data_IF_708517589772
#
_entry.id   IF_708517589772
#
_cell.length_a   1.000
_cell.length_b   1.000
_cell.length_c   1.000
_cell.angle_alpha   90.00
_cell.angle_beta   90.00
_cell.angle_gamma   90.00
#
_symmetry.space_group_name_H-M   'P 1'
#
loop_
_entity.id
_entity.type
_entity.pdbx_description
1 polymer ?
#
# COMPACT_ATOMS: atom_id res chain seq x y z
N UNK A 1 -32.36 -22.61 5.60
CA UNK A 1 -30.72 -22.82 6.07
C UNK A 1 -30.68 -21.36 5.52
N UNK A 2 -30.52 -20.80 6.23
CA UNK A 2 -30.09 -19.02 6.22
C UNK A 2 -28.98 -18.77 4.96
N UNK A 3 -29.04 -17.36 4.38
CA UNK A 3 -28.02 -17.40 3.51
C UNK A 3 -26.74 -17.03 4.37
N UNK A 4 -26.64 -16.49 5.85
CA UNK A 4 -25.58 -16.44 6.48
C UNK A 4 -24.69 -17.72 6.78
N UNK A 5 -25.41 -18.15 6.71
CA UNK A 5 -24.73 -20.06 7.03
C UNK A 5 -23.90 -20.64 5.88
N UNK A 6 -24.65 -20.52 4.59
CA UNK A 6 -23.83 -21.28 3.40
C UNK A 6 -22.55 -19.79 2.77
N UNK A 7 -22.60 -18.30 3.73
CA UNK A 7 -21.79 -17.48 3.95
C UNK A 7 -20.57 -17.99 4.46
N UNK A 8 -20.49 -18.69 5.79
CA UNK A 8 -19.67 -19.01 6.66
C UNK A 8 -19.27 -20.16 5.71
N UNK A 9 -20.01 -20.99 5.32
CA UNK A 9 -19.52 -22.52 4.40
C UNK A 9 -18.37 -22.17 3.44
N UNK A 10 -18.70 -21.04 2.41
CA UNK A 10 -18.07 -20.59 1.36
C UNK A 10 -16.58 -20.52 1.71
N UNK A 11 -16.48 -19.32 3.27
CA UNK A 11 -15.52 -19.08 3.76
C UNK A 11 -14.48 -19.81 4.48
N UNK A 12 -15.19 -20.94 4.84
CA UNK A 12 -14.33 -22.01 4.98
C UNK A 12 -13.82 -23.09 4.03
N UNK A 13 -14.58 -22.99 3.67
CA UNK A 13 -14.36 -23.99 2.07
C UNK A 13 -12.60 -23.34 1.59
N UNK A 14 -12.68 -21.63 0.77
CA UNK A 14 -11.78 -21.28 0.78
C UNK A 14 -10.72 -20.87 1.65
N UNK A 15 -11.02 -20.88 3.25
CA UNK A 15 -9.81 -20.85 4.12
C UNK A 15 -9.07 -22.30 3.83
N UNK A 16 -10.01 -23.42 3.61
CA UNK A 16 -9.26 -24.70 3.49
C UNK A 16 -8.28 -25.04 2.10
N UNK A 17 -8.85 -24.48 1.29
CA UNK A 17 -7.99 -24.40 0.19
C UNK A 17 -6.87 -23.25 0.15
N UNK A 18 -7.10 -22.39 0.56
CA UNK A 18 -6.12 -21.32 1.07
C UNK A 18 -4.74 -22.44 1.68
N UNK A 19 -4.92 -23.12 2.30
CA UNK A 19 -4.09 -24.19 3.40
C UNK A 19 -3.98 -24.66 2.37
N UNK A 20 -4.13 -25.05 1.42
CA UNK A 20 -3.91 -26.24 0.57
C UNK A 20 -2.65 -25.88 -0.66
N UNK A 21 -2.65 -24.53 -0.90
CA UNK A 21 -1.50 -23.84 -1.55
C UNK A 21 -0.27 -23.68 -1.41
N UNK A 22 0.74 -24.28 -1.62
CA UNK A 22 2.27 -24.35 -1.41
C UNK A 22 2.72 -22.52 -1.71
N UNK A 23 2.29 -21.37 -0.64
CA UNK A 23 2.28 -20.20 -0.17
C UNK A 23 4.10 -20.58 0.24
N UNK A 24 5.05 -20.92 -0.56
CA UNK A 24 6.43 -20.48 -0.40
C UNK A 24 6.71 -21.96 0.33
N UNK A 25 8.14 -21.91 -0.29
CA UNK A 25 8.99 -23.04 0.76
C UNK A 25 8.89 -22.92 1.85
N UNK A 26 8.62 -24.71 2.17
CA UNK A 26 8.84 -24.68 3.84
C UNK A 26 10.11 -23.84 4.09
N UNK A 27 10.11 -23.04 5.35
CA UNK A 27 11.62 -23.05 5.67
C UNK A 27 12.51 -23.71 6.11
N UNK A 28 13.87 -23.10 5.50
CA UNK A 28 14.85 -24.46 5.38
C UNK A 28 15.62 -24.81 6.51
N UNK A 29 15.81 -25.93 6.68
CA UNK A 29 16.24 -27.04 7.79
C UNK A 29 17.39 -25.55 8.78
N UNK A 30 18.34 -25.49 7.73
CA UNK A 30 19.11 -23.98 8.59
C UNK A 30 18.75 -22.76 9.33
N UNK A 31 17.61 -22.63 8.79
CA UNK A 31 16.74 -21.52 9.33
C UNK A 31 15.97 -21.51 10.47
N UNK A 32 15.34 -22.99 10.30
CA UNK A 32 14.58 -23.68 11.27
C UNK A 32 15.64 -23.75 12.82
N UNK A 33 17.04 -24.65 12.84
CA UNK A 33 17.92 -24.33 13.53
C UNK A 33 18.51 -23.53 13.93
N UNK A 34 18.81 -21.74 13.45
CA UNK A 34 18.89 -20.87 13.75
C UNK A 34 17.88 -20.21 14.79
N UNK A 35 16.80 -20.38 13.98
CA UNK A 35 15.77 -19.33 14.95
C UNK A 35 15.46 -20.15 16.26
N UNK A 36 15.00 -21.64 16.53
CA UNK A 36 15.85 -22.58 17.90
C UNK A 36 16.89 -22.72 18.42
N UNK A 37 17.29 -21.98 18.18
CA UNK A 37 19.02 -21.28 18.50
C UNK A 37 18.64 -20.29 19.65
N UNK A 38 18.34 -19.11 18.45
CA UNK A 38 17.87 -17.74 18.90
C UNK A 38 17.21 -17.78 20.21
N UNK A 39 15.98 -18.47 19.44
CA UNK A 39 14.63 -18.53 20.53
C UNK A 39 15.47 -19.45 22.06
N UNK A 40 15.92 -20.29 22.02
CA UNK A 40 16.18 -21.13 23.52
C UNK A 40 17.29 -20.39 23.83
N UNK A 41 18.16 -19.47 23.34
CA UNK A 41 19.51 -18.90 23.77
C UNK A 41 18.70 -17.54 24.92
N UNK A 42 17.49 -16.86 24.07
CA UNK A 42 16.45 -15.68 24.76
C UNK A 42 16.09 -16.44 25.90
N UNK A 43 15.34 -17.48 25.84
CA UNK A 43 14.26 -18.16 26.70
C UNK A 43 15.79 -18.74 27.96
N UNK A 44 17.15 -18.87 28.02
CA UNK A 44 18.04 -19.19 28.99
C UNK A 44 18.43 -18.14 29.27
N UNK A 45 18.29 -16.68 28.75
CA UNK A 45 18.90 -15.66 29.38
C UNK A 45 17.42 -14.98 30.27
N UNK A 46 16.69 -15.44 29.56
CA UNK A 46 14.94 -15.03 30.23
C UNK A 46 15.02 -15.71 31.70
N UNK A 47 15.65 -16.97 31.87
CA UNK A 47 15.30 -18.13 33.23
C UNK A 47 16.17 -17.80 34.29
N UNK A 48 17.34 -17.47 33.87
CA UNK A 48 18.73 -16.57 34.74
C UNK A 48 18.43 -15.40 35.57
N UNK A 49 17.72 -14.91 35.41
CA UNK A 49 17.29 -13.79 36.07
C UNK A 49 16.98 -14.54 37.84
N UNK A 50 17.68 -14.47 38.53
CA UNK A 50 17.41 -15.12 40.65
C UNK A 50 16.10 -14.45 40.99
N UNK A 51 15.66 -14.48 41.55
CA UNK A 51 14.68 -13.95 42.47
C UNK A 51 15.05 -12.90 43.64
N UNK A 52 14.79 -11.85 43.91
CA UNK A 52 14.81 -10.69 44.39
C UNK A 52 15.78 -10.51 45.88
N UNK A 53 16.78 -10.83 46.37
CA UNK A 53 17.19 -10.95 47.54
C UNK A 53 17.31 -9.26 48.28
N UNK A 54 16.28 -9.10 48.82
CA UNK A 54 16.57 -7.94 49.76
C UNK A 54 17.79 -7.45 50.08
N UNK A 55 18.16 -6.15 49.50
CA UNK A 55 19.83 -5.90 49.95
C UNK A 55 20.34 -5.06 49.34
N UNK A 56 20.10 -3.82 49.57
CA UNK A 56 21.47 -2.65 48.52
C UNK A 56 21.41 -1.87 47.86
N UNK A 57 20.70 -0.56 47.33
CA UNK A 57 20.74 0.25 46.44
C UNK A 57 22.55 0.09 46.42
N UNK A 58 22.50 -0.60 44.93
CA UNK A 58 23.50 0.40 44.05
C UNK A 58 24.12 0.24 43.01
N UNK A 59 24.15 1.91 42.35
CA UNK A 59 23.51 2.43 41.20
C UNK A 59 23.86 1.39 40.21
N UNK A 60 23.05 1.00 39.12
CA UNK A 60 23.33 0.46 38.16
C UNK A 60 22.54 1.60 36.57
N UNK A 61 23.64 2.44 36.61
CA UNK A 61 23.67 3.50 35.69
C UNK A 61 24.67 2.70 34.61
N UNK A 62 23.50 2.33 33.10
CA UNK A 62 23.89 2.64 31.77
C UNK A 62 23.60 1.38 31.02
N UNK A 63 22.32 1.04 31.98
CA UNK A 63 21.66 -0.24 30.71
C UNK A 63 20.47 0.45 30.48
N UNK A 64 19.62 1.71 30.07
CA UNK A 64 18.54 2.29 29.25
C UNK A 64 19.13 2.64 27.94
N UNK A 65 20.55 3.05 27.74
CA UNK A 65 20.73 3.62 26.38
C UNK A 65 20.71 2.66 25.11
N UNK A 66 21.10 1.25 25.52
CA UNK A 66 21.36 0.40 24.64
C UNK A 66 19.66 0.24 24.03
N UNK A 67 18.94 -0.10 24.56
CA UNK A 67 17.56 -0.41 24.54
C UNK A 67 17.01 0.90 23.66
N UNK A 68 17.06 1.97 24.33
CA UNK A 68 16.24 2.89 23.48
C UNK A 68 17.24 3.37 22.05
N UNK A 69 18.48 3.25 22.18
CA UNK A 69 19.31 2.97 20.68
C UNK A 69 18.71 2.14 19.99
N UNK A 70 18.44 0.58 20.03
CA UNK A 70 17.72 0.00 19.58
C UNK A 70 16.58 -0.06 19.12
N UNK A 71 15.66 0.52 20.20
CA UNK A 71 14.46 1.17 19.68
C UNK A 71 14.38 1.96 18.30
N UNK A 72 14.99 3.00 19.10
CA UNK A 72 15.17 4.45 17.65
C UNK A 72 16.05 3.95 16.45
N UNK A 73 16.54 2.99 16.59
CA UNK A 73 17.37 2.04 15.48
C UNK A 73 16.03 1.62 14.66
N UNK A 74 15.46 0.55 15.50
CA UNK A 74 14.23 -0.11 15.07
C UNK A 74 13.06 0.89 14.04
N UNK A 75 12.80 2.23 14.84
CA UNK A 75 11.89 3.26 14.18
C UNK A 75 12.50 4.04 13.24
N UNK A 76 13.79 3.65 13.09
CA UNK A 76 14.68 4.44 12.66
C UNK A 76 14.28 3.75 10.77
N UNK A 77 14.77 2.29 11.50
CA UNK A 77 14.51 1.24 10.02
C UNK A 77 12.87 1.24 9.38
N UNK A 78 11.97 1.23 10.15
CA UNK A 78 10.72 1.73 10.11
C UNK A 78 10.24 2.82 8.96
N UNK A 79 10.51 3.45 9.27
CA UNK A 79 10.67 4.73 8.70
C UNK A 79 11.28 5.29 7.72
N UNK A 80 12.30 4.55 7.47
CA UNK A 80 12.97 4.76 6.17
C UNK A 80 12.32 3.38 5.41
N UNK A 81 11.94 2.63 5.54
CA UNK A 81 11.22 1.32 4.92
C UNK A 81 9.62 1.43 4.51
N UNK A 82 9.12 2.42 5.32
CA UNK A 82 7.77 3.26 5.34
C UNK A 82 8.11 4.23 3.49
N UNK A 83 9.04 5.20 3.95
CA UNK A 83 9.28 6.01 3.07
C UNK A 83 9.64 5.04 1.20
N UNK A 84 10.47 4.00 2.03
CA UNK A 84 11.02 3.35 0.47
C UNK A 84 9.64 2.62 -0.33
N UNK A 85 9.15 2.31 0.85
CA UNK A 85 7.58 1.68 -0.09
C UNK A 85 6.69 2.85 -0.57
N UNK A 86 6.61 3.99 -0.18
CA UNK A 86 5.95 4.96 -0.46
C UNK A 86 6.05 5.95 -2.04
N UNK A 87 7.86 5.43 -1.94
CA UNK A 87 8.06 5.77 -3.12
C UNK A 87 8.39 5.18 -4.53
N UNK A 88 8.03 4.08 -4.03
CA UNK A 88 8.01 2.99 -5.02
C UNK A 88 7.33 2.97 -6.64
N UNK A 89 7.76 2.93 -7.46
CA UNK A 89 7.32 3.10 -8.83
C UNK A 89 6.99 1.74 -9.43
N UNK A 90 5.90 1.61 -10.69
CA UNK A 90 5.77 0.32 -11.00
C UNK A 90 7.03 -0.37 -11.78
N UNK A 91 7.59 -1.44 -11.42
CA UNK A 91 8.86 -2.37 -11.84
C UNK A 91 9.46 -2.57 -10.39
N UNK A 92 9.67 -1.20 -9.61
CA UNK A 92 10.41 -1.51 -8.09
C UNK A 92 10.09 -3.21 -7.28
N UNK A 93 10.83 -3.29 -6.87
CA UNK A 93 10.82 -4.89 -6.09
C UNK A 93 9.41 -4.66 -4.88
N UNK A 94 9.56 -3.16 -4.15
CA UNK A 94 8.58 -2.78 -3.25
C UNK A 94 7.27 -2.20 -3.67
N UNK A 95 7.35 -2.21 -5.12
CA UNK A 95 5.55 -1.92 -5.47
C UNK A 95 4.40 -2.79 -5.61
N UNK A 96 4.60 -4.06 -5.17
CA UNK A 96 3.85 -4.85 -4.64
C UNK A 96 3.22 -4.88 -3.35
N UNK A 97 3.97 -4.39 -2.52
CA UNK A 97 3.44 -3.86 -1.19
C UNK A 97 2.87 -3.15 -1.05
N UNK A 98 3.34 -1.36 -1.60
CA UNK A 98 2.62 -0.51 -1.52
C UNK A 98 1.49 -0.12 -2.31
N UNK A 99 0.95 -1.23 -3.69
CA UNK A 99 -0.30 -1.83 -3.71
C UNK A 99 -1.07 -2.12 -2.86
N UNK A 100 -0.69 -3.27 -2.03
CA UNK A 100 -1.07 -3.98 -1.07
C UNK A 100 -1.65 -3.09 0.05
N UNK A 101 -0.89 -2.18 0.29
CA UNK A 101 -1.10 -1.00 1.27
C UNK A 101 -2.57 -0.32 1.41
N UNK A 102 -2.10 0.09 -0.17
CA UNK A 102 -3.14 1.16 -0.95
C UNK A 102 -4.81 0.68 -0.97
N UNK A 103 -4.75 -0.55 -1.66
CA UNK A 103 -5.74 -1.48 -1.73
C UNK A 103 -6.54 -1.65 -0.23
N UNK A 104 -6.11 -2.01 0.43
CA UNK A 104 -5.74 -2.13 2.36
C UNK A 104 -6.75 -1.10 2.76
N UNK A 105 -6.04 -0.23 2.06
CA UNK A 105 -6.62 1.44 2.74
C UNK A 105 -7.93 1.47 2.45
N UNK A 106 -8.48 1.29 1.00
CA UNK A 106 -9.72 1.35 0.45
C UNK A 106 -10.59 0.49 0.99
N UNK A 107 -10.06 -0.80 1.51
CA UNK A 107 -11.26 -1.60 2.08
C UNK A 107 -11.45 -1.26 3.72
N UNK A 108 -10.34 -0.62 4.34
CA UNK A 108 -10.96 -0.28 5.83
C UNK A 108 -11.58 0.89 5.24
N UNK A 109 -11.72 1.74 5.01
CA UNK A 109 -12.04 2.81 4.80
C UNK A 109 -14.38 2.23 5.03
N UNK A 110 -14.92 3.49 5.91
CA UNK A 110 -16.13 2.99 6.63
C UNK A 110 -17.13 3.07 6.20
N UNK A 111 -16.76 4.29 5.03
CA UNK A 111 -18.18 4.50 3.71
C UNK A 111 -18.07 4.40 2.59
N UNK A 112 -18.39 5.11 1.20
CA UNK A 112 -18.41 5.07 0.02
C UNK A 112 -18.00 5.97 0.00
N UNK A 113 -18.50 7.08 0.25
CA UNK A 113 -17.45 8.30 0.09
C UNK A 113 -16.18 8.37 0.56
N UNK A 114 -15.64 8.15 1.70
CA UNK A 114 -14.25 7.65 1.98
C UNK A 114 -13.28 6.73 0.72
N UNK A 115 -13.89 5.85 0.27
CA UNK A 115 -13.58 4.76 -0.48
C UNK A 115 -13.55 5.93 -1.70
N UNK A 116 -14.73 6.47 -1.91
CA UNK A 116 -14.71 7.16 -3.40
C UNK A 116 -13.08 7.90 -3.04
N UNK A 117 -12.78 8.93 -2.27
CA UNK A 117 -12.19 9.72 -1.97
C UNK A 117 -10.64 8.68 -1.89
N UNK A 118 -10.41 7.66 -1.38
CA UNK A 118 -8.84 6.84 -1.59
C UNK A 118 -9.29 6.66 -2.91
N UNK A 119 -9.86 6.29 -3.90
CA UNK A 119 -9.73 5.41 -5.43
C UNK A 119 -8.97 7.25 -6.04
N UNK A 120 -9.68 8.12 -5.94
CA UNK A 120 -9.15 8.72 -6.48
C UNK A 120 -8.21 9.70 -5.95
N UNK A 121 -7.60 9.19 -4.95
CA UNK A 121 -6.17 9.45 -3.97
C UNK A 121 -4.81 8.36 -4.74
N UNK A 122 -5.73 7.32 -5.07
CA UNK A 122 -4.88 6.33 -5.74
C UNK A 122 -4.62 6.36 -7.01
N UNK A 123 -5.59 7.45 -7.82
CA UNK A 123 -5.38 7.77 -9.56
C UNK A 123 -4.51 9.01 -9.34
N UNK A 124 -3.94 9.76 -8.22
CA UNK A 124 -3.32 10.88 -8.46
C UNK A 124 -1.76 10.44 -7.92
N UNK A 125 -1.86 9.43 -7.20
CA UNK A 125 -1.00 8.63 -7.19
C UNK A 125 -0.26 7.60 -8.67
N UNK A 126 -1.16 7.35 -9.39
CA UNK A 126 -0.84 6.57 -10.77
C UNK A 126 -0.27 7.85 -11.70
N UNK A 127 -0.82 9.05 -11.41
CA UNK A 127 -0.21 9.77 -12.56
C UNK A 127 1.33 10.48 -11.99
N UNK A 128 1.31 10.56 -10.92
CA UNK A 128 2.91 11.19 -10.76
C UNK A 128 3.71 9.49 -10.84
N UNK A 129 3.39 8.64 -10.61
CA UNK A 129 4.16 7.58 -11.21
C UNK A 129 4.59 6.88 -12.61
N UNK A 130 3.54 7.68 -13.41
CA UNK A 130 3.52 7.82 -14.94
C UNK A 130 4.64 9.11 -15.22
N UNK A 131 4.56 10.34 -14.40
CA UNK A 131 5.59 11.01 -14.49
C UNK A 131 6.96 10.77 -14.17
N UNK A 132 6.96 9.70 -13.24
CA UNK A 132 8.35 9.58 -12.75
C UNK A 132 8.99 8.43 -13.87
N UNK A 133 8.19 7.10 -14.36
CA UNK A 133 8.35 6.57 -15.36
C UNK A 133 8.78 6.90 -16.70
N UNK A 134 7.78 8.22 -16.97
CA UNK A 134 8.51 8.73 -18.43
C UNK A 134 9.94 9.53 -17.80
N UNK A 135 9.96 10.15 -17.19
CA UNK A 135 11.58 10.41 -16.33
C UNK A 135 12.70 9.57 -16.13
N UNK A 136 12.33 8.49 -16.38
CA UNK A 136 13.22 7.20 -15.75
C UNK A 136 13.84 6.99 -17.28
N UNK A 137 12.93 6.68 -18.28
CA UNK A 137 12.94 6.57 -19.51
C UNK A 137 12.27 4.67 -19.75
N UNK A 138 11.56 4.29 -18.63
CA UNK A 138 10.98 2.98 -18.33
C UNK A 138 10.07 2.56 -19.47
N UNK A 139 9.98 1.34 -19.52
CA UNK A 139 9.03 0.47 -20.83
C UNK A 139 8.16 0.85 -21.12
N UNK A 140 8.16 1.07 -22.47
CA UNK A 140 6.43 1.59 -22.60
C UNK A 140 4.97 0.53 -22.04
N UNK A 141 5.20 -0.54 -22.01
CA UNK A 141 4.11 -1.41 -21.60
C UNK A 141 4.42 -0.77 -19.80
N UNK A 142 4.85 -0.55 -18.79
CA UNK A 142 4.33 0.04 -17.47
C UNK A 142 3.84 1.12 -17.88
N UNK A 143 4.07 2.22 -18.60
CA UNK A 143 3.43 3.68 -18.49
C UNK A 143 1.96 3.00 -19.23
N UNK A 144 1.79 2.11 -19.91
CA UNK A 144 0.16 1.88 -20.38
C UNK A 144 -0.57 1.39 -19.39
N UNK A 145 -0.11 0.51 -18.76
CA UNK A 145 -0.29 -0.33 -17.61
C UNK A 145 -0.39 0.51 -16.34
N UNK A 146 -0.03 1.80 -16.49
CA UNK A 146 -0.23 2.82 -15.09
C UNK A 146 -1.35 3.68 -15.28
N UNK A 147 -1.16 4.50 -16.74
CA UNK A 147 -2.15 5.09 -17.27
C UNK A 147 -3.07 4.58 -17.19
N UNK A 148 -3.84 2.93 -17.71
CA UNK A 148 -4.79 2.27 -17.27
C UNK A 148 -5.45 2.02 -15.69
N UNK A 149 -4.28 1.88 -15.23
CA UNK A 149 -4.66 1.53 -13.97
C UNK A 149 -5.05 3.01 -12.63
N UNK A 150 -4.58 4.22 -13.39
CA UNK A 150 -4.94 5.73 -12.79
C UNK A 150 -6.85 5.97 -13.69
N UNK A 151 -6.80 5.33 -14.49
CA UNK A 151 -8.44 5.76 -15.25
C UNK A 151 -9.15 4.59 -14.25
N UNK A 152 -8.91 3.37 -14.28
CA UNK A 152 -9.70 2.74 -13.57
C UNK A 152 -10.18 2.89 -11.99
N UNK A 153 -8.89 3.49 -11.80
CA UNK A 153 -8.94 4.36 -10.11
C UNK A 153 -10.13 5.34 -9.90
N UNK A 154 -9.60 6.56 -11.22
CA UNK A 154 -10.49 7.58 -11.20
C UNK A 154 -12.24 7.31 -11.76
N UNK A 155 -12.63 6.40 -12.69
CA UNK A 155 -13.93 6.15 -12.73
C UNK A 155 -14.44 5.18 -11.48
N UNK A 156 -13.87 4.11 -10.79
CA UNK A 156 -13.97 3.37 -9.42
C UNK A 156 -14.51 5.29 -8.89
N UNK A 157 -13.57 5.89 -8.41
CA UNK A 157 -13.80 6.85 -7.39
C UNK A 157 -14.84 7.72 -7.49
N UNK A 158 -14.78 8.24 -8.33
CA UNK A 158 -16.09 9.19 -9.06
C UNK A 158 -16.95 8.51 -9.00
N UNK A 159 -17.67 7.12 -9.54
CA UNK A 159 -18.86 6.68 -9.56
C UNK A 159 -19.13 6.23 -8.24
N UNK A 160 -18.20 5.69 -7.18
CA UNK A 160 -18.67 5.94 -5.59
C UNK A 160 -18.96 7.09 -5.32
N UNK A 161 -18.16 8.19 -5.39
CA UNK A 161 -18.22 9.49 -4.74
C UNK A 161 -19.79 10.10 -5.30
N UNK A 162 -19.82 9.79 -6.45
CA UNK A 162 -21.31 10.38 -7.12
C UNK A 162 -22.54 9.82 -6.49
N UNK A 163 -22.17 8.35 -6.28
CA UNK A 163 -23.40 7.56 -5.79
C UNK A 163 -23.39 8.19 -3.99
N UNK A 164 -22.60 8.34 -3.39
CA UNK A 164 -22.79 8.67 -2.07
C UNK A 164 -22.54 10.40 -1.58
N UNK A 165 -22.25 11.22 -2.33
CA UNK A 165 -22.29 12.37 -2.30
C UNK A 165 -22.88 13.34 -3.74
N UNK A 166 -24.24 12.89 -4.18
CA UNK A 166 -24.22 13.93 -6.08
C UNK A 166 -23.51 15.13 -5.63
N UNK A 167 -23.20 15.47 -6.64
CA UNK A 167 -22.50 16.55 -7.18
C UNK A 167 -21.05 17.32 -6.35
N UNK A 168 -20.75 16.54 -5.39
CA UNK A 168 -19.55 16.67 -4.80
C UNK A 168 -18.93 17.75 -5.57
N UNK A 169 -18.19 18.58 -4.70
CA UNK A 169 -17.20 19.74 -5.53
C UNK A 169 -15.92 18.62 -5.30
N UNK A 170 -15.88 17.68 -4.30
CA UNK A 170 -14.57 17.23 -4.69
C UNK A 170 -13.98 16.85 -5.99
N UNK A 171 -14.86 16.04 -6.69
CA UNK A 171 -14.68 15.47 -8.06
C UNK A 171 -14.29 16.83 -8.93
N UNK A 172 -14.96 18.02 -9.02
CA UNK A 172 -14.65 18.98 -9.19
C UNK A 172 -12.94 19.55 -9.66
N UNK A 173 -12.34 19.10 -8.29
CA UNK A 173 -11.73 19.57 -7.32
C UNK A 173 -10.32 18.58 -8.00
N UNK A 174 -10.92 17.18 -7.81
CA UNK A 174 -9.58 16.59 -8.42
C UNK A 174 -9.64 16.08 -10.05
N UNK A 175 -10.56 17.06 -11.03
CA UNK A 175 -10.33 17.09 -11.85
C UNK A 175 -9.57 17.97 -13.00
N UNK A 176 -9.43 19.48 -12.03
CA UNK A 176 -8.70 20.40 -12.40
C UNK A 176 -7.31 19.77 -11.85
N UNK A 177 -7.05 18.69 -10.60
CA UNK A 177 -5.36 18.62 -10.34
C UNK A 177 -4.55 17.65 -11.18
N UNK A 178 -6.18 16.61 -11.69
CA UNK A 178 -5.64 15.69 -12.62
C UNK A 178 -5.35 16.05 -14.16
N UNK A 179 -6.19 17.44 -14.27
CA UNK A 179 -5.58 18.32 -15.88
C UNK A 179 -4.35 18.54 -15.85
N UNK A 180 -3.90 19.21 -14.62
CA UNK A 180 -2.34 19.96 -14.16
C UNK A 180 -1.49 18.71 -14.31
N UNK A 181 -1.49 17.64 -13.66
CA UNK A 181 -0.87 16.72 -13.47
C UNK A 181 -0.35 15.60 -14.89
N UNK A 182 -1.07 15.65 -15.61
CA UNK A 182 -1.69 14.76 -17.07
C UNK A 182 -1.40 15.58 -17.96
N UNK A 183 -1.70 16.97 -18.39
CA UNK A 183 -1.19 17.58 -19.72
C UNK A 183 0.16 17.93 -19.74
N UNK A 184 1.09 18.16 -19.08
CA UNK A 184 2.66 18.07 -19.39
C UNK A 184 3.02 16.98 -19.80
N UNK A 185 2.36 15.79 -19.53
CA UNK A 185 3.09 14.51 -19.72
C UNK A 185 2.69 14.06 -21.38
N UNK A 186 1.89 14.55 -22.18
CA UNK A 186 1.14 14.49 -23.30
C UNK A 186 2.30 13.98 -24.57
N UNK A 187 3.40 15.48 -24.31
CA UNK A 187 4.46 15.30 -24.92
C UNK A 187 5.63 14.11 -25.12
N UNK A 188 5.86 13.53 -23.97
CA UNK A 188 6.49 12.39 -23.86
C UNK A 188 5.90 10.86 -23.91
N UNK A 189 4.73 11.28 -24.21
CA UNK A 189 4.04 9.87 -24.69
C UNK A 189 4.19 9.07 -26.06
N UNK A 190 4.25 7.97 -26.43
CA UNK A 190 3.52 7.44 -28.13
C UNK A 190 2.38 7.52 -27.86
N UNK A 191 2.47 7.04 -29.14
CA UNK A 191 0.96 7.45 -29.84
C UNK A 191 -0.14 6.20 -29.24
N UNK A 192 -0.06 5.49 -28.79
CA UNK A 192 -0.88 4.45 -28.01
C UNK A 192 -1.54 5.36 -26.86
N UNK A 193 0.01 5.91 -25.81
CA UNK A 193 -0.22 6.22 -24.75
C UNK A 193 -0.82 7.81 -24.81
N UNK A 194 -0.54 8.18 -25.88
CA UNK A 194 -0.84 9.46 -25.74
C UNK A 194 -3.05 9.57 -26.26
N UNK A 195 -3.08 8.52 -27.04
CA UNK A 195 -4.28 8.57 -27.24
C UNK A 195 -5.19 7.91 -26.17
N UNK A 196 -4.88 7.57 -25.17
CA UNK A 196 -5.12 7.02 -23.56
C UNK A 196 -5.25 8.50 -22.82
N UNK A 197 -4.22 8.86 -23.16
CA UNK A 197 -4.43 9.78 -22.01
C UNK A 197 -4.93 10.98 -22.60
N UNK A 198 -5.17 11.65 -23.62
CA UNK A 198 -6.10 12.24 -24.24
C UNK A 198 -7.63 11.97 -23.61
N UNK A 199 -8.09 10.59 -24.36
CA UNK A 199 -9.35 9.88 -23.69
C UNK A 199 -9.52 10.34 -22.29
N UNK A 200 -8.46 9.86 -21.49
CA UNK A 200 -8.78 10.36 -20.30
C UNK A 200 -8.88 11.92 -19.45
N UNK A 201 -8.21 12.88 -20.27
CA UNK A 201 -8.29 14.23 -20.06
C UNK A 201 -9.78 14.68 -20.63
N UNK A 202 -10.52 13.83 -21.63
CA UNK A 202 -11.68 14.63 -22.41
C UNK A 202 -12.75 13.82 -21.17
N UNK A 203 -12.87 12.99 -20.41
CA UNK A 203 -13.29 12.25 -19.42
C UNK A 203 -13.59 13.17 -18.37
N UNK A 204 -12.12 13.15 -17.37
CA UNK A 204 -12.43 14.58 -16.37
C UNK A 204 -12.70 16.02 -16.95
N UNK A 205 -12.57 16.58 -18.19
CA UNK A 205 -12.93 17.74 -18.40
C UNK A 205 -14.92 17.71 -18.55
N UNK A 206 -15.41 16.46 -18.86
CA UNK A 206 -16.67 16.30 -18.90
C UNK A 206 -17.17 16.34 -17.31
N UNK A 207 -16.44 16.40 -16.26
CA UNK A 207 -17.10 16.84 -14.86
C UNK A 207 -16.37 17.58 -14.39
N UNK A 208 -15.81 18.65 -15.25
CA UNK A 208 -16.23 20.15 -14.91
C UNK A 208 -17.17 20.93 -15.39
N UNK A 209 -17.11 20.85 -16.93
CA UNK A 209 -18.35 21.41 -17.27
C UNK A 209 -19.80 21.70 -16.62
N UNK A 210 -19.87 23.09 -17.02
CA UNK A 210 -21.40 23.40 -16.35
C UNK A 210 -22.31 23.07 -16.92
N UNK A 211 -23.19 21.88 -16.19
CA UNK A 211 -24.78 21.89 -16.70
C UNK A 211 -25.13 23.07 -17.51
#
# INVERSE_FOLDING_TARGET
>A
MSRARRRRERVLEQLTELRELPLGGAPGTAFKERLRAELLAGALEAEAEPAPARGRRRRARHRPLLSQLAAVGLAAALMISSFATYQAVPGDSLYPLKRAAETTLVHLSSDEAERGERELDSAKTRAREVASLLGSSADGPLVNKTLKDMEESTRAGIDRLERAEPRSPKIKKFAREQEEAVTPMLQELDDDQLAQAEGYLDYIEGLVAPE
#
